data_IF_673351116836
#
_entry.id   IF_673351116836
#
_cell.length_a   1.000
_cell.length_b   1.000
_cell.length_c   1.000
_cell.angle_alpha   90.00
_cell.angle_beta   90.00
_cell.angle_gamma   90.00
#
_symmetry.space_group_name_H-M   'P 1'
#
loop_
_entity.id
_entity.type
_entity.pdbx_description
1 polymer ?
#
# COMPACT_ATOMS: atom_id res chain seq x y z
N UNK A 1 6.93 21.67 5.62
CA UNK A 1 6.13 20.24 4.96
C UNK A 1 7.55 19.53 5.79
N UNK A 2 6.79 19.14 7.44
CA UNK A 2 7.93 18.06 8.43
C UNK A 2 6.96 16.46 8.34
N UNK A 3 8.20 15.95 8.51
CA UNK A 3 7.27 14.29 8.34
C UNK A 3 6.50 13.85 9.82
N UNK A 4 5.80 13.18 9.94
CA UNK A 4 5.44 12.98 11.23
C UNK A 4 6.40 12.05 12.10
N UNK A 5 6.59 12.33 13.30
CA UNK A 5 7.70 11.49 14.10
C UNK A 5 8.42 9.92 13.57
N UNK A 6 6.92 9.35 13.66
CA UNK A 6 6.74 7.77 13.30
C UNK A 6 7.95 7.69 12.11
N UNK A 7 7.25 8.73 10.76
CA UNK A 7 8.09 8.01 9.55
C UNK A 7 8.94 8.90 9.84
N UNK A 8 9.92 10.09 10.13
CA UNK A 8 11.47 9.98 10.63
C UNK A 8 12.08 9.13 10.98
N UNK A 9 11.70 8.14 11.99
CA UNK A 9 12.18 6.96 12.72
C UNK A 9 12.25 6.26 12.04
N UNK A 10 11.21 6.23 10.71
CA UNK A 10 11.27 5.21 9.81
C UNK A 10 12.46 5.29 9.04
N UNK A 11 12.11 6.92 8.45
CA UNK A 11 13.20 7.05 7.25
C UNK A 11 14.64 6.75 7.55
N UNK A 12 15.17 7.33 8.92
CA UNK A 12 16.40 7.14 9.77
C UNK A 12 16.93 5.37 9.58
N UNK A 13 15.66 4.81 9.93
CA UNK A 13 16.32 3.14 9.50
C UNK A 13 16.18 2.52 8.37
N UNK A 14 15.39 2.98 7.23
CA UNK A 14 15.18 2.63 5.91
C UNK A 14 16.45 2.91 4.86
N UNK A 15 16.52 4.24 5.22
CA UNK A 15 18.14 5.10 4.93
C UNK A 15 19.25 4.15 5.13
N UNK A 16 19.52 3.55 6.18
CA UNK A 16 20.57 2.26 6.29
C UNK A 16 19.90 1.12 5.44
N UNK A 17 19.38 0.40 5.67
CA UNK A 17 18.84 -0.59 4.87
C UNK A 17 19.14 -0.15 2.91
N UNK A 18 18.44 0.94 2.75
CA UNK A 18 18.82 1.47 1.41
C UNK A 18 20.35 1.40 1.19
N UNK A 19 20.82 2.22 2.07
CA UNK A 19 22.02 2.50 1.65
C UNK A 19 23.27 1.13 1.07
N UNK A 20 23.08 -0.28 2.48
CA UNK A 20 23.26 -1.12 2.16
C UNK A 20 22.96 -1.95 1.03
N UNK A 21 21.72 -1.87 0.47
CA UNK A 21 21.36 -2.89 -0.81
C UNK A 21 22.13 -1.97 -2.33
N UNK A 22 21.89 -0.66 -2.22
CA UNK A 22 23.09 0.30 -2.98
C UNK A 22 24.04 0.02 -3.08
N UNK A 23 25.23 -0.61 -1.78
CA UNK A 23 26.59 -1.05 -2.06
C UNK A 23 26.58 -2.61 -2.27
N UNK A 24 25.15 -3.12 -2.22
CA UNK A 24 25.43 -4.81 -2.98
C UNK A 24 25.08 -4.78 -4.07
N UNK A 25 24.15 -3.70 -4.71
CA UNK A 25 24.17 -3.64 -6.11
C UNK A 25 25.36 -3.22 -6.79
N UNK A 26 26.41 -2.48 -6.20
CA UNK A 26 27.77 -1.65 -7.25
C UNK A 26 28.35 -3.21 -7.47
N UNK A 27 28.87 -3.23 -8.21
CA UNK A 27 30.02 -4.18 -9.15
C UNK A 27 31.56 -3.41 -8.40
N UNK A 28 31.78 -2.52 -7.92
CA UNK A 28 32.74 -2.04 -7.22
C UNK A 28 33.60 -2.46 -6.00
N UNK A 29 34.53 -2.99 -5.97
CA UNK A 29 34.99 -3.80 -4.80
C UNK A 29 35.44 -2.85 -3.33
N UNK A 30 35.42 -1.25 -4.16
CA UNK A 30 35.86 -0.07 -2.76
C UNK A 30 34.58 -0.36 -1.69
N UNK A 31 33.66 -0.84 -1.89
CA UNK A 31 32.72 -1.00 -1.08
C UNK A 31 32.63 0.29 0.30
N UNK A 32 32.88 1.86 0.20
CA UNK A 32 32.31 2.67 1.32
C UNK A 32 31.00 3.02 1.07
N UNK A 33 30.53 2.86 2.38
CA UNK A 33 29.12 2.89 2.53
C UNK A 33 28.96 4.67 2.33
N UNK A 34 27.86 5.18 1.91
CA UNK A 34 27.50 6.44 1.60
C UNK A 34 27.31 6.91 3.24
N UNK A 35 27.62 8.34 3.33
CA UNK A 35 27.00 9.20 4.53
C UNK A 35 25.58 9.25 4.25
N UNK A 36 24.87 8.98 5.48
CA UNK A 36 23.12 8.66 5.39
C UNK A 36 22.66 9.79 4.59
N UNK A 37 23.10 11.55 4.42
CA UNK A 37 22.74 12.15 3.88
C UNK A 37 23.19 12.23 2.73
N UNK A 38 24.14 11.32 1.63
CA UNK A 38 24.21 11.06 0.24
C UNK A 38 23.38 9.87 -0.38
N UNK A 39 22.57 8.92 0.45
CA UNK A 39 21.69 8.27 0.05
C UNK A 39 20.74 8.76 -0.62
N UNK A 40 20.83 8.10 -2.00
CA UNK A 40 18.75 8.96 -2.59
C UNK A 40 17.79 8.28 -2.06
N UNK A 41 17.25 9.35 -1.96
CA UNK A 41 15.58 9.05 -2.17
C UNK A 41 14.50 8.30 -3.39
N UNK A 42 14.57 6.98 -3.30
CA UNK A 42 14.43 7.09 -4.25
C UNK A 42 12.54 6.22 -4.36
N UNK A 43 11.70 6.42 -5.23
CA UNK A 43 10.29 5.95 -5.09
C UNK A 43 9.97 5.23 -6.04
N UNK A 44 8.87 4.18 -5.82
CA UNK A 44 8.44 3.13 -6.92
C UNK A 44 7.11 3.66 -6.51
N UNK A 45 6.37 4.46 -7.86
CA UNK A 45 5.31 4.78 -8.56
C UNK A 45 3.92 4.31 -9.69
N UNK A 46 2.99 3.95 -8.83
CA UNK A 46 1.99 2.98 -9.53
C UNK A 46 0.29 4.02 -9.96
N UNK A 47 0.49 3.78 -11.07
CA UNK A 47 -0.53 4.87 -11.88
C UNK A 47 -2.01 3.55 -11.54
N UNK A 48 -3.14 4.60 -11.71
CA UNK A 48 -4.50 4.04 -11.78
C UNK A 48 -4.78 3.28 -12.89
N UNK A 49 -6.01 2.77 -12.78
CA UNK A 49 -6.38 1.22 -14.41
C UNK A 49 -6.76 0.26 -13.39
N UNK A 50 -7.47 0.12 -12.35
CA UNK A 50 -8.29 -1.10 -11.61
C UNK A 50 -7.32 -2.23 -11.70
N UNK A 51 -7.86 -3.54 -12.35
CA UNK A 51 -7.08 -4.60 -12.13
C UNK A 51 -6.48 -4.45 -13.27
N UNK A 52 -6.40 -4.59 -14.29
CA UNK A 52 -5.11 -4.01 -15.18
C UNK A 52 -3.81 -3.33 -14.31
N UNK A 53 -4.07 -2.47 -13.37
CA UNK A 53 -2.74 -1.53 -12.75
C UNK A 53 -2.74 -3.18 -11.66
N UNK A 54 -3.58 -3.50 -10.73
CA UNK A 54 -3.34 -4.59 -9.86
C UNK A 54 -2.49 -5.39 -10.70
N UNK A 55 -2.75 -6.21 -11.72
CA UNK A 55 -1.55 -7.18 -12.62
C UNK A 55 -0.66 -6.65 -12.87
N UNK A 56 -0.39 -5.58 -13.64
CA UNK A 56 0.95 -5.05 -13.72
C UNK A 56 1.61 -4.64 -12.45
N UNK A 57 1.53 -4.23 -11.25
CA UNK A 57 1.91 -3.58 -10.39
C UNK A 57 2.62 -4.97 -9.85
N UNK A 58 1.76 -6.42 -9.57
CA UNK A 58 2.16 -7.46 -9.21
C UNK A 58 3.48 -7.80 -9.88
N UNK A 59 3.52 -7.55 -11.21
CA UNK A 59 4.41 -7.83 -11.70
C UNK A 59 5.72 -7.84 -12.13
N UNK A 60 5.26 -5.65 -11.90
CA UNK A 60 6.63 -4.94 -11.60
C UNK A 60 6.95 -5.11 -10.04
N UNK A 61 6.47 -5.39 -9.16
CA UNK A 61 7.23 -5.66 -7.72
C UNK A 61 7.83 -6.95 -7.27
N UNK A 62 7.66 -7.97 -8.24
CA UNK A 62 8.47 -9.03 -8.66
C UNK A 62 9.49 -8.13 -9.05
N UNK A 63 9.34 -8.08 -10.34
CA UNK A 63 11.04 -8.22 -11.40
C UNK A 63 11.73 -6.57 -10.43
N UNK A 64 11.23 -5.60 -9.37
CA UNK A 64 11.89 -4.78 -8.82
C UNK A 64 12.68 -5.41 -7.74
N UNK A 65 11.75 -6.30 -7.20
CA UNK A 65 12.35 -7.33 -5.64
C UNK A 65 13.20 -8.21 -6.70
N UNK A 66 13.88 -8.50 -7.45
CA UNK A 66 14.49 -9.52 -7.93
C UNK A 66 15.94 -8.37 -8.49
N UNK A 67 15.99 -7.34 -9.13
CA UNK A 67 16.44 -6.41 -9.53
C UNK A 67 17.28 -5.94 -7.77
N UNK A 68 16.51 -6.06 -7.08
CA UNK A 68 17.10 -5.14 -5.79
C UNK A 68 16.65 -4.05 -5.54
N UNK A 69 16.18 -3.34 -6.42
CA UNK A 69 15.34 -2.02 -6.59
C UNK A 69 14.52 -1.40 -5.27
N UNK A 70 13.90 -2.68 -5.43
CA UNK A 70 12.66 -2.97 -4.05
C UNK A 70 13.20 -2.40 -2.97
N UNK A 71 14.26 -2.78 -2.39
CA UNK A 71 15.09 -3.22 -1.17
C UNK A 71 15.96 -1.68 -0.93
N UNK A 72 16.22 -1.14 -2.26
CA UNK A 72 17.04 0.16 -3.09
C UNK A 72 15.16 1.48 -2.65
N UNK A 73 14.72 1.01 -1.99
CA UNK A 73 13.64 1.77 -2.76
C UNK A 73 13.15 2.53 -1.12
N UNK A 74 12.67 4.30 -0.87
CA UNK A 74 12.36 4.53 0.40
C UNK A 74 11.30 4.51 0.68
N UNK A 75 10.08 4.64 -0.59
CA UNK A 75 8.80 5.08 -0.88
C UNK A 75 8.32 4.31 -1.64
N UNK A 76 6.92 3.60 -1.71
CA UNK A 76 5.81 2.73 -2.70
C UNK A 76 4.48 3.50 -2.84
N UNK A 77 4.31 4.32 -3.87
CA UNK A 77 2.98 4.99 -3.85
C UNK A 77 2.35 4.39 -5.27
N UNK A 78 0.82 4.56 -4.70
CA UNK A 78 -0.19 3.94 -5.73
C UNK A 78 -1.27 4.84 -5.24
N UNK A 79 -2.13 4.99 -6.23
CA UNK A 79 -3.58 4.88 -7.16
C UNK A 79 -4.42 4.06 -7.63
N UNK A 80 -5.54 3.85 -7.31
CA UNK A 80 -6.77 3.50 -7.63
C UNK A 80 -6.25 2.10 -7.36
N UNK A 81 -6.03 1.08 -8.80
CA UNK A 81 -5.57 -0.02 -8.66
C UNK A 81 -4.67 -0.82 -8.27
N UNK A 82 -3.50 0.46 -7.87
CA UNK A 82 -2.05 0.30 -7.56
C UNK A 82 -2.07 0.66 -6.04
N UNK A 83 -2.90 1.17 -5.52
CA UNK A 83 -3.27 1.02 -4.03
C UNK A 83 -3.55 -0.35 -3.34
N UNK A 84 -3.55 -1.58 -3.94
CA UNK A 84 -3.51 -2.54 -3.76
C UNK A 84 -1.95 -3.53 -3.57
N UNK A 85 -0.86 -2.72 -3.60
CA UNK A 85 0.66 -2.57 -3.43
C UNK A 85 0.24 -3.41 -1.67
N UNK A 86 -0.81 -2.66 -1.07
CA UNK A 86 -1.12 -2.70 0.10
C UNK A 86 -1.23 -4.15 0.69
N UNK A 87 -1.53 -5.31 -0.52
CA UNK A 87 -1.57 -7.16 -0.46
C UNK A 87 -0.26 -7.12 -0.09
N UNK A 88 0.89 -6.73 -0.55
CA UNK A 88 2.37 -6.72 -0.37
C UNK A 88 2.71 -7.49 1.08
N UNK A 89 2.23 -6.18 1.99
CA UNK A 89 2.57 -5.56 3.54
C UNK A 89 1.39 -6.02 4.41
N UNK A 90 0.05 -6.78 4.14
CA UNK A 90 -0.95 -7.43 4.77
C UNK A 90 -0.38 -8.48 5.69
N UNK A 91 0.67 -9.20 4.53
CA UNK A 91 1.12 -10.78 5.20
C UNK A 91 2.43 -10.65 6.04
N UNK A 92 1.81 -11.09 7.26
CA UNK A 92 2.40 -10.99 8.64
C UNK A 92 3.91 -11.73 8.40
N UNK A 93 3.81 -13.19 7.72
CA UNK A 93 4.56 -14.34 7.72
C UNK A 93 5.53 -14.61 6.56
N UNK A 94 5.10 -13.81 5.56
CA UNK A 94 5.94 -14.01 4.35
C UNK A 94 5.51 -12.58 3.69
N UNK A 95 6.92 -12.04 3.58
CA UNK A 95 6.42 -10.67 2.84
C UNK A 95 7.39 -10.81 1.36
N UNK A 96 6.35 -11.56 0.20
CA UNK A 96 7.20 -11.94 -0.66
C UNK A 96 6.28 -11.92 -1.78
N UNK A 97 6.84 -10.63 -3.22
CA UNK A 97 5.87 -10.24 -4.04
C UNK A 97 5.61 -11.55 -4.80
N UNK A 98 6.57 -12.43 -5.09
CA UNK A 98 6.16 -13.85 -5.89
C UNK A 98 4.92 -14.42 -5.42
N UNK A 99 4.96 -14.83 -4.12
CA UNK A 99 4.07 -15.28 -2.86
C UNK A 99 2.59 -14.47 -3.64
N UNK A 100 2.39 -13.50 -3.09
CA UNK A 100 1.41 -12.42 -3.39
C UNK A 100 0.83 -12.58 -4.77
N UNK A 101 1.44 -12.59 -5.76
CA UNK A 101 1.18 -12.25 -7.23
C UNK A 101 0.60 -13.78 -7.89
N UNK A 102 1.16 -14.72 -7.09
CA UNK A 102 0.55 -15.96 -7.31
C UNK A 102 -0.84 -15.97 -6.22
N UNK A 103 -0.86 -15.47 -5.28
CA UNK A 103 -2.60 -15.71 -4.48
C UNK A 103 -2.89 -15.15 -5.39
N UNK A 104 -2.85 -13.63 -5.79
CA UNK A 104 -3.54 -12.71 -6.27
C UNK A 104 -4.09 -13.69 -7.79
N UNK A 105 -2.91 -14.05 -8.11
CA UNK A 105 -3.54 -14.77 -9.75
C UNK A 105 -3.86 -15.70 -9.85
N UNK A 106 -3.98 -16.70 -8.83
CA UNK A 106 -5.38 -17.90 -8.33
C UNK A 106 -6.62 -17.76 -7.75
N UNK A 107 -6.88 -16.60 -7.19
CA UNK A 107 -7.99 -15.76 -6.81
C UNK A 107 -8.78 -15.33 -7.97
N UNK A 108 -8.04 -14.77 -8.86
CA UNK A 108 -8.45 -14.11 -10.07
C UNK A 108 -8.98 -15.57 -11.09
N UNK A 109 -8.01 -16.48 -11.58
CA UNK A 109 -8.29 -17.33 -12.36
C UNK A 109 -9.62 -18.09 -11.84
N UNK A 110 -10.04 -17.94 -10.37
CA UNK A 110 -11.38 -18.57 -10.32
C UNK A 110 -12.51 -17.64 -10.28
N UNK A 111 -12.11 -16.09 -10.78
CA UNK A 111 -12.98 -14.69 -10.41
C UNK A 111 -14.31 -15.41 -11.43
N UNK A 112 -14.50 -15.92 -12.51
CA UNK A 112 -15.71 -16.02 -13.18
C UNK A 112 -17.30 -16.45 -12.50
N UNK A 113 -17.13 -17.59 -11.42
CA UNK A 113 -17.88 -17.71 -10.77
C UNK A 113 -18.14 -16.46 -9.64
N UNK A 114 -17.20 -15.83 -9.07
CA UNK A 114 -17.05 -15.50 -7.88
C UNK A 114 -17.64 -14.03 -8.38
N UNK A 115 -16.83 -13.23 -9.50
CA UNK A 115 -16.92 -12.13 -9.64
C UNK A 115 -18.79 -11.83 -9.83
N UNK A 116 -19.33 -12.96 -11.20
CA UNK A 116 -20.94 -13.37 -11.06
C UNK A 116 -21.60 -13.43 -9.64
N UNK A 117 -20.96 -14.19 -8.53
CA UNK A 117 -21.87 -14.38 -7.52
C UNK A 117 -21.55 -13.02 -6.41
N UNK A 118 -20.12 -12.54 -6.27
CA UNK A 118 -20.08 -11.23 -5.68
C UNK A 118 -21.24 -10.07 -6.06
N UNK A 119 -21.21 -10.21 -7.60
CA UNK A 119 -22.33 -8.82 -7.79
C UNK A 119 -23.74 -9.55 -7.66
N UNK A 120 -23.74 -10.42 -7.65
CA UNK A 120 -25.28 -11.21 -7.31
C UNK A 120 -25.69 -10.65 -5.95
N UNK A 121 -24.94 -11.35 -5.47
CA UNK A 121 -24.99 -11.21 -3.79
C UNK A 121 -25.12 -10.25 -2.95
N UNK A 122 -24.67 -9.20 -3.99
CA UNK A 122 -24.90 -7.55 -3.22
C UNK A 122 -26.20 -7.00 -3.59
N UNK A 123 -26.83 -7.37 -4.22
CA UNK A 123 -28.09 -6.41 -4.77
C UNK A 123 -29.39 -6.55 -3.62
N UNK A 124 -29.42 -8.31 -2.83
CA UNK A 124 -29.73 -7.76 -1.68
C UNK A 124 -29.81 -6.76 -0.27
N UNK A 125 -27.98 -7.01 -0.35
CA UNK A 125 -27.38 -6.26 0.81
C UNK A 125 -27.82 -4.55 0.58
N UNK A 126 -27.50 -4.36 -1.20
CA UNK A 126 -27.56 -3.03 -1.72
C UNK A 126 -28.86 -1.90 -1.66
N UNK A 127 -29.85 -3.10 -1.71
CA UNK A 127 -31.49 -2.47 -1.17
C UNK A 127 -31.35 -2.31 0.63
N UNK A 128 -31.05 -3.19 1.08
CA UNK A 128 -31.49 -2.67 2.57
C UNK A 128 -30.41 -1.58 3.05
N UNK A 129 -29.32 -1.94 2.83
CA UNK A 129 -28.23 -0.58 3.63
C UNK A 129 -28.28 0.52 3.29
N UNK A 130 -28.47 1.10 1.91
CA UNK A 130 -28.73 2.55 1.37
C UNK A 130 -29.52 3.59 2.23
N UNK A 131 -30.97 2.69 2.52
CA UNK A 131 -31.75 3.04 3.11
C UNK A 131 -31.65 3.51 4.45
N UNK A 132 -30.04 2.55 5.05
CA UNK A 132 -30.25 3.30 6.77
C UNK A 132 -28.92 4.40 6.75
N UNK A 133 -28.25 5.13 5.70
CA UNK A 133 -27.36 5.86 5.45
C UNK A 133 -25.92 5.72 5.66
N UNK A 134 -25.75 4.72 6.60
CA UNK A 134 -24.64 4.46 7.13
C UNK A 134 -23.44 3.58 6.23
N UNK A 135 -23.83 3.16 5.14
CA UNK A 135 -22.86 2.66 3.97
C UNK A 135 -22.92 2.86 2.72
N UNK A 136 -21.58 3.11 2.52
CA UNK A 136 -21.89 3.83 0.75
C UNK A 136 -21.44 2.69 -0.26
N UNK A 137 -21.47 3.05 -1.51
CA UNK A 137 -20.87 1.79 -2.37
C UNK A 137 -19.84 1.89 -2.18
N UNK A 138 -19.16 2.50 -2.42
CA UNK A 138 -17.46 2.47 -1.73
C UNK A 138 -17.14 1.00 -0.67
N UNK A 139 -18.04 0.99 -0.02
CA UNK A 139 -17.49 0.29 1.29
C UNK A 139 -18.42 -1.08 0.66
N UNK A 140 -18.88 -1.47 -0.35
CA UNK A 140 -19.45 -2.59 -0.85
C UNK A 140 -18.33 -2.99 -2.01
N UNK A 141 -18.18 -1.94 -2.48
CA UNK A 141 -16.77 -2.29 -3.21
C UNK A 141 -15.73 -2.69 -2.75
N UNK A 142 -15.71 -1.99 -2.01
CA UNK A 142 -14.13 -2.25 -0.90
C UNK A 142 -14.51 -3.94 0.01
N UNK A 143 -15.22 -4.51 0.21
CA UNK A 143 -15.86 -5.77 1.13
C UNK A 143 -15.28 -6.81 -0.43
N UNK A 144 -15.78 -6.66 -1.26
CA UNK A 144 -15.48 -7.61 -2.82
C UNK A 144 -14.48 -7.34 -3.27
N UNK A 145 -13.69 -6.20 -3.69
CA UNK A 145 -12.18 -6.55 -4.22
C UNK A 145 -11.26 -7.00 -2.86
N UNK A 146 -11.73 -5.76 -1.50
CA UNK A 146 -11.14 -6.75 -0.60
C UNK A 146 -10.89 -8.21 -0.47
N UNK A 147 -11.75 -9.13 -0.45
CA UNK A 147 -12.37 -10.71 -0.56
C UNK A 147 -11.10 -11.48 -1.35
N UNK A 148 -11.34 -10.27 -2.76
CA UNK A 148 -10.70 -11.12 -3.65
C UNK A 148 -9.26 -10.90 -3.70
N UNK A 149 -8.60 -9.73 -2.87
CA UNK A 149 -7.42 -9.90 -3.71
C UNK A 149 -6.25 -10.37 -2.23
N UNK A 150 -6.93 -10.15 -0.82
CA UNK A 150 -6.58 -10.40 0.53
C UNK A 150 -7.42 -11.94 0.81
N UNK A 151 -8.19 -12.51 0.11
CA UNK A 151 -8.53 -13.26 0.84
C UNK A 151 -9.51 -13.21 1.61
N UNK A 152 -10.08 -14.00 2.61
CA UNK A 152 -11.18 -14.15 3.49
C UNK A 152 -11.07 -13.73 5.09
N UNK A 153 -9.87 -14.70 5.18
CA UNK A 153 -9.29 -15.05 6.38
C UNK A 153 -8.23 -13.80 6.55
N UNK A 154 -9.00 -12.56 7.87
CA UNK A 154 -8.21 -11.75 8.42
C UNK A 154 -7.59 -10.54 7.29
N UNK A 155 -8.52 -9.26 7.25
CA UNK A 155 -7.82 -8.27 6.59
C UNK A 155 -7.59 -7.30 7.60
N UNK A 156 -6.26 -6.91 7.74
CA UNK A 156 -5.74 -6.01 8.40
C UNK A 156 -5.99 -4.89 8.03
N UNK A 157 -6.24 -3.82 9.21
CA UNK A 157 -6.04 -2.47 9.15
C UNK A 157 -5.28 -1.82 8.47
N UNK A 158 -5.68 -0.65 7.85
CA UNK A 158 -4.00 0.24 7.18
C UNK A 158 -3.08 0.81 8.25
N UNK A 159 -3.25 0.91 9.83
CA UNK A 159 -2.74 0.83 10.84
C UNK A 159 -2.03 -0.16 11.06
N UNK A 160 -2.27 -1.33 11.08
CA UNK A 160 -1.69 -2.47 11.32
C UNK A 160 -0.85 -2.68 11.00
N UNK A 161 -0.35 -2.30 9.33
CA UNK A 161 1.18 -2.57 8.38
C UNK A 161 2.51 -1.78 9.34
N UNK A 162 2.03 -1.21 10.40
CA UNK A 162 2.93 -0.30 11.11
C UNK A 162 4.03 -1.72 11.54
N UNK A 163 3.32 -2.78 11.59
CA UNK A 163 4.13 -3.70 12.45
C UNK A 163 4.97 -4.02 11.41
N UNK A 164 4.41 -4.52 10.26
CA UNK A 164 5.34 -4.79 9.09
C UNK A 164 6.46 -4.10 8.84
N UNK A 165 5.89 -2.49 9.08
CA UNK A 165 7.01 -1.73 8.87
C UNK A 165 8.34 -1.44 10.10
N UNK A 166 8.11 -2.23 11.32
CA UNK A 166 8.51 -1.60 12.37
C UNK A 166 10.76 -1.94 12.48
N UNK A 167 10.82 -2.75 11.21
CA UNK A 167 12.25 -2.64 10.78
C UNK A 167 12.71 -2.27 9.46
N UNK A 168 11.97 -1.50 8.94
CA UNK A 168 12.18 -0.82 7.83
C UNK A 168 12.73 -1.55 6.71
N UNK A 169 12.48 -3.02 6.39
CA UNK A 169 12.96 -4.14 5.44
C UNK A 169 12.12 -3.90 4.13
N UNK A 170 10.68 -3.34 4.03
CA UNK A 170 10.19 -2.58 3.25
C UNK A 170 9.92 -1.11 3.39
N UNK A 171 10.10 -0.51 1.25
CA UNK A 171 9.84 0.84 1.58
C UNK A 171 8.35 1.17 1.97
N UNK A 172 8.30 2.51 2.51
CA UNK A 172 6.59 2.71 2.86
C UNK A 172 5.73 3.46 2.31
N UNK A 173 4.41 2.13 2.36
CA UNK A 173 3.59 2.53 1.31
C UNK A 173 2.89 3.93 1.45
N UNK A 174 2.51 4.67 0.53
CA UNK A 174 1.91 5.66 0.16
C UNK A 174 0.80 5.39 -0.48
N UNK A 175 -0.73 5.84 0.16
CA UNK A 175 -1.82 5.83 -1.08
C UNK A 175 -2.19 7.42 -0.95
N UNK A 176 -3.23 7.94 -2.09
CA UNK A 176 -3.62 8.91 -2.16
C UNK A 176 -4.96 9.17 -2.59
N UNK A 177 -6.03 9.83 -2.08
CA UNK A 177 -7.15 9.87 -2.48
C UNK A 177 -7.66 11.53 -2.38
N UNK A 178 -8.43 11.87 -3.32
CA UNK A 178 -9.10 13.48 -3.28
C UNK A 178 -10.31 14.05 -2.39
N UNK A 179 -10.43 14.88 -1.89
CA UNK A 179 -11.42 15.26 -0.79
C UNK A 179 -11.72 15.86 -2.05
N UNK A 180 -13.09 16.48 -1.92
CA UNK A 180 -13.85 17.34 -2.75
C UNK A 180 -13.39 18.49 -2.79
N UNK A 181 -13.51 18.83 -3.93
CA UNK A 181 -12.31 20.09 -4.67
C UNK A 181 -11.47 19.85 -5.44
N UNK A 182 -11.35 18.88 -5.70
CA UNK A 182 -9.60 17.95 -6.05
C UNK A 182 -8.33 18.89 -5.09
N UNK A 183 -8.69 18.40 -3.47
CA UNK A 183 -7.86 18.53 -2.52
C UNK A 183 -7.13 16.71 -2.53
N UNK A 184 -5.69 17.05 -2.45
CA UNK A 184 -5.09 15.70 -2.15
C UNK A 184 -5.00 15.32 -0.75
N UNK A 185 -5.20 13.94 -0.84
CA UNK A 185 -5.40 13.42 0.75
C UNK A 185 -4.24 11.98 0.01
N UNK A 186 -3.12 12.40 1.48
CA UNK A 186 -2.10 11.38 1.46
C UNK A 186 -2.14 10.49 2.91
N UNK A 187 -2.71 8.88 2.58
CA UNK A 187 -2.34 8.21 3.55
C UNK A 187 -1.24 6.90 3.34
N UNK A 188 -0.63 7.54 4.68
CA UNK A 188 0.40 6.26 5.16
C UNK A 188 -0.02 5.25 6.10
N UNK A 189 0.90 4.14 6.65
CA UNK A 189 0.12 3.78 7.91
C UNK A 189 0.55 4.60 8.82
N UNK A 190 0.95 5.67 9.57
CA UNK A 190 1.22 6.57 10.15
C UNK A 190 0.22 7.43 10.49
N UNK A 191 -0.44 8.49 9.07
CA UNK A 191 -1.29 9.20 9.19
C UNK A 191 -1.87 9.30 7.58
N UNK A 192 -3.09 10.31 8.16
CA UNK A 192 -3.70 10.82 6.70
C UNK A 192 -3.10 12.34 6.92
N UNK A 193 -2.69 12.24 5.94
CA UNK A 193 -2.47 14.07 5.44
C UNK A 193 -2.82 14.81 4.06
N UNK A 194 -2.78 15.87 5.03
CA UNK A 194 -3.75 17.01 3.63
C UNK A 194 -2.75 18.21 3.45
N UNK A 195 -2.00 17.98 2.30
CA UNK A 195 -0.91 18.77 1.67
C UNK A 195 -1.26 20.46 2.01
N UNK A 196 -2.43 20.53 1.39
CA UNK A 196 -2.59 21.61 1.08
C UNK A 196 -3.01 22.75 2.53
N UNK A 197 -3.53 21.76 3.55
CA UNK A 197 -3.96 22.33 4.79
C UNK A 197 -2.49 22.60 5.86
N UNK A 198 -1.26 21.39 5.77
CA UNK A 198 -0.43 21.36 5.95
C UNK A 198 -1.21 20.25 7.81
N UNK A 199 -2.51 19.78 7.34
CA UNK A 199 -2.84 19.21 8.61
C UNK A 199 -3.06 17.83 8.14
N UNK A 200 -2.73 17.04 9.80
CA UNK A 200 -2.62 15.36 9.70
C UNK A 200 -3.37 15.06 10.57
N UNK A 201 -3.72 13.59 10.82
CA UNK A 201 -3.97 13.08 11.80
C UNK A 201 -3.76 11.62 11.59
N UNK A 202 -3.03 11.02 13.28
CA UNK A 202 -3.27 9.49 13.22
C UNK A 202 -3.88 8.54 12.63
N UNK A 203 -3.48 7.66 11.58
CA UNK A 203 -4.33 7.00 10.99
C UNK A 203 -5.15 6.33 11.76
N UNK A 204 -4.94 5.97 13.05
CA UNK A 204 -6.03 4.78 13.64
C UNK A 204 -7.38 5.95 14.32
N UNK A 205 -7.19 7.14 13.81
CA UNK A 205 -8.02 7.86 14.06
C UNK A 205 -9.02 8.16 12.63
N UNK A 206 -8.74 7.71 11.66
CA UNK A 206 -9.18 7.82 10.22
C UNK A 206 -10.11 7.58 10.15
N UNK A 207 -11.94 8.31 9.82
CA UNK A 207 -12.98 8.03 9.72
C UNK A 207 -13.65 8.61 11.11
N UNK A 208 -12.92 9.02 12.28
CA UNK A 208 -13.50 9.55 13.48
C UNK A 208 -14.02 10.99 13.79
N UNK A 209 -14.82 10.99 14.20
CA UNK A 209 -15.18 12.77 14.92
C UNK A 209 -14.35 13.28 15.56
N UNK A 210 -14.17 14.54 15.05
CA UNK A 210 -13.42 15.75 15.81
C UNK A 210 -14.16 16.78 16.15
N UNK A 211 -13.98 17.81 16.98
CA UNK A 211 -14.25 19.06 17.36
C UNK A 211 -13.52 19.99 17.53
#
# INVERSE_FOLDING_TARGET
LHLCEDEEIFFEKRKKCVNEELHKQRLDENKILYGIERVPNIAVIGSGGGMRAVVGMCGAMVALKDLGILDAAMYTAGVSGSSYLSTLYANKHEINPTSVKNSIQERLQSAPETFIRLLMSSLEVFISHIFDGDISLTDIYGDKVGAILLGKDHIPKWSDLRETLQHAELPLPLLAAVHVRDKWIECSPYEVFMPKYGTSIDMKHFGSEFD
#
